data_IF_731480141721
#
_entry.id   IF_731480141721
#
_cell.length_a   1.000
_cell.length_b   1.000
_cell.length_c   1.000
_cell.angle_alpha   90.00
_cell.angle_beta   90.00
_cell.angle_gamma   90.00
#
_symmetry.space_group_name_H-M   'P 1'
#
loop_
_entity.id
_entity.type
_entity.pdbx_description
1 polymer ?
#
# COMPACT_ATOMS: atom_id res chain seq x y z
N UNK A 1 -14.00 15.20 -3.08
CA UNK A 1 -12.88 15.45 -4.51
C UNK A 1 -12.69 13.95 -4.25
N UNK A 2 -12.53 13.51 -5.37
CA UNK A 2 -12.11 12.33 -6.11
C UNK A 2 -10.66 12.45 -5.72
N UNK A 3 -9.90 11.08 -4.51
CA UNK A 3 -8.74 10.81 -4.11
C UNK A 3 -7.78 10.75 -5.69
N UNK A 4 -6.68 12.26 -5.86
CA UNK A 4 -6.02 11.72 -6.29
C UNK A 4 -5.24 10.55 -6.60
N UNK A 5 -4.69 10.26 -7.64
CA UNK A 5 -3.60 8.97 -7.69
C UNK A 5 -2.54 8.77 -6.89
N UNK A 6 -2.21 7.61 -6.36
CA UNK A 6 -1.07 7.29 -5.96
C UNK A 6 -0.48 7.38 -5.80
N UNK A 7 0.62 8.07 -4.71
CA UNK A 7 1.49 9.20 -4.62
C UNK A 7 2.86 8.23 -4.87
N UNK A 8 3.23 7.96 -6.82
CA UNK A 8 4.53 7.81 -6.90
C UNK A 8 5.58 8.84 -7.20
N UNK A 9 6.57 8.94 -6.27
CA UNK A 9 7.52 9.97 -5.57
C UNK A 9 8.77 9.05 -5.00
N UNK A 10 10.22 9.69 -5.36
CA UNK A 10 11.33 9.00 -4.96
C UNK A 10 12.10 10.50 -3.54
N UNK A 11 10.49 11.69 -3.53
CA UNK A 11 10.75 12.57 -2.51
C UNK A 11 10.40 12.53 -1.49
N UNK A 12 10.95 13.06 -0.72
CA UNK A 12 10.94 13.29 0.74
C UNK A 12 9.45 14.48 0.88
N UNK A 13 8.33 13.91 1.38
CA UNK A 13 7.53 14.74 1.70
C UNK A 13 6.93 15.26 3.21
N UNK A 14 6.92 17.01 2.84
CA UNK A 14 7.00 17.03 4.46
C UNK A 14 5.47 16.60 4.96
N UNK A 15 4.84 16.80 5.80
CA UNK A 15 3.52 16.57 6.83
C UNK A 15 2.67 17.20 6.22
N UNK A 16 2.61 18.38 5.80
CA UNK A 16 1.66 19.44 5.21
C UNK A 16 1.57 18.71 3.64
N UNK A 17 2.63 18.10 2.78
CA UNK A 17 1.98 17.92 1.58
C UNK A 17 1.27 16.19 1.90
N UNK A 18 1.77 15.44 3.01
CA UNK A 18 0.85 14.45 2.94
C UNK A 18 -0.50 14.65 3.38
N UNK A 19 -1.02 15.82 4.45
CA UNK A 19 -2.00 15.78 4.98
C UNK A 19 -3.57 16.46 3.91
N UNK A 20 -2.56 17.21 2.98
CA UNK A 20 -3.32 17.61 2.28
C UNK A 20 -3.76 16.68 1.04
N UNK A 21 -3.31 15.53 0.69
CA UNK A 21 -3.20 14.79 -0.76
C UNK A 21 -4.61 14.07 -0.39
N UNK A 22 -4.76 12.91 0.48
CA UNK A 22 -5.73 12.16 0.64
C UNK A 22 -7.02 12.79 1.17
N UNK A 23 -8.30 12.55 1.56
CA UNK A 23 -9.16 12.51 2.64
C UNK A 23 -8.78 12.49 3.53
N UNK A 24 -8.88 12.93 4.66
CA UNK A 24 -8.60 12.55 6.09
C UNK A 24 -9.23 11.90 6.38
N UNK A 25 -8.53 10.58 7.50
CA UNK A 25 -9.02 9.22 8.07
C UNK A 25 -8.91 8.14 6.97
N UNK A 26 -8.61 8.36 5.75
CA UNK A 26 -8.17 7.21 4.74
C UNK A 26 -6.54 6.44 4.56
N UNK A 27 -7.12 4.95 4.66
CA UNK A 27 -5.73 4.18 4.06
C UNK A 27 -6.10 4.33 3.16
N UNK A 28 -4.84 4.08 2.27
CA UNK A 28 -4.71 3.56 0.20
C UNK A 28 -3.56 2.63 0.06
N UNK A 29 -4.05 1.23 -0.58
CA UNK A 29 -2.74 0.40 -0.87
C UNK A 29 -2.51 0.74 -2.51
N UNK A 30 -1.82 -0.10 -2.59
CA UNK A 30 -1.22 -0.10 -4.20
C UNK A 30 -0.69 -1.80 -4.07
N UNK A 31 -0.97 -2.41 -5.26
CA UNK A 31 -0.45 -3.63 -5.16
C UNK A 31 0.05 -4.14 -6.82
N UNK A 32 1.32 -4.32 -6.70
CA UNK A 32 2.06 -4.52 -8.17
C UNK A 32 2.43 -6.11 -8.42
N UNK A 33 2.41 -6.34 -9.78
CA UNK A 33 2.10 -8.07 -9.56
C UNK A 33 2.61 -7.93 -11.43
N UNK A 34 3.46 -9.31 -11.50
CA UNK A 34 3.23 -9.55 -12.78
C UNK A 34 2.53 -10.02 -13.89
N UNK A 35 1.30 -10.08 -13.10
CA UNK A 35 -0.21 -10.06 -13.82
C UNK A 35 -1.30 -9.72 -13.15
N UNK A 36 -1.39 -8.28 -13.41
CA UNK A 36 -1.90 -6.62 -12.66
C UNK A 36 -3.58 -7.65 -12.81
N UNK A 37 -3.77 -8.08 -14.14
CA UNK A 37 -5.35 -8.50 -14.49
C UNK A 37 -5.44 -10.02 -13.44
N UNK A 38 -4.84 -10.67 -13.25
CA UNK A 38 -5.10 -12.25 -12.46
C UNK A 38 -5.39 -11.98 -11.41
N UNK A 39 -4.13 -11.11 -10.76
CA UNK A 39 -3.84 -10.46 -9.44
C UNK A 39 -4.78 -9.68 -9.25
N UNK A 40 -5.73 -8.84 -9.75
CA UNK A 40 -6.96 -8.21 -9.22
C UNK A 40 -8.58 -9.16 -9.47
N UNK A 41 -8.05 -10.06 -10.40
CA UNK A 41 -9.48 -11.05 -9.73
C UNK A 41 -9.23 -11.66 -8.84
N UNK A 42 -8.26 -12.40 -8.56
CA UNK A 42 -7.81 -13.20 -7.09
C UNK A 42 -7.64 -11.95 -6.28
N UNK A 43 -7.54 -10.82 -6.13
CA UNK A 43 -7.65 -9.97 -4.77
C UNK A 43 -9.43 -9.64 -4.75
N UNK A 44 -10.22 -9.85 -5.58
CA UNK A 44 -11.53 -9.46 -5.95
C UNK A 44 -12.53 -11.03 -5.00
N UNK A 45 -11.75 -12.18 -5.45
CA UNK A 45 -12.45 -13.06 -5.19
C UNK A 45 -12.02 -13.29 -3.92
N UNK A 46 -10.79 -13.05 -3.44
CA UNK A 46 -10.36 -13.61 -1.89
C UNK A 46 -11.08 -12.43 -1.26
N UNK A 47 -11.48 -10.95 -1.40
CA UNK A 47 -11.73 -10.13 -0.86
C UNK A 47 -13.54 -10.42 -0.27
N UNK A 48 -13.84 -10.84 -1.31
CA UNK A 48 -15.80 -10.51 -1.53
C UNK A 48 -16.24 -11.52 0.14
N UNK A 49 -15.68 -12.21 0.85
CA UNK A 49 -15.98 -12.23 2.11
C UNK A 49 -16.73 -11.20 2.92
N UNK A 50 -14.92 -10.57 2.63
CA UNK A 50 -15.34 -9.22 3.76
C UNK A 50 -16.15 -8.13 3.20
N UNK A 51 -16.44 -7.92 2.17
CA UNK A 51 -16.41 -7.26 1.05
C UNK A 51 -18.29 -7.11 1.17
N UNK A 52 -18.26 -8.41 1.20
CA UNK A 52 -20.22 -8.83 1.60
C UNK A 52 -20.82 -8.69 2.40
N UNK A 53 -19.71 -9.87 3.76
CA UNK A 53 -20.24 -9.48 4.94
C UNK A 53 -19.95 -9.17 6.03
N UNK A 54 -18.77 -8.63 6.39
CA UNK A 54 -18.26 -7.77 7.04
C UNK A 54 -19.13 -6.33 7.45
N UNK A 55 -19.94 -6.27 8.60
CA UNK A 55 -20.55 -5.00 7.95
C UNK A 55 -19.60 -3.35 8.32
N UNK A 56 -19.31 -2.88 7.73
CA UNK A 56 -18.41 -1.95 7.22
C UNK A 56 -19.06 -0.86 7.68
N UNK A 57 -18.41 0.48 8.92
CA UNK A 57 -19.50 1.28 9.29
C UNK A 57 -19.69 2.54 8.47
N UNK A 58 -18.85 2.96 7.27
CA UNK A 58 -19.15 4.00 6.41
C UNK A 58 -19.37 3.62 5.11
N UNK A 59 -18.20 3.22 4.53
CA UNK A 59 -18.27 2.56 3.16
C UNK A 59 -16.82 1.02 3.18
N UNK A 60 -17.38 0.36 2.35
CA UNK A 60 -16.93 -0.77 2.42
C UNK A 60 -15.28 -0.17 1.43
N UNK A 61 -13.90 -0.97 1.40
CA UNK A 61 -12.79 -0.47 0.78
C UNK A 61 -13.28 -0.80 -0.91
N UNK A 62 -12.94 0.13 -1.59
CA UNK A 62 -12.77 0.47 -3.47
C UNK A 62 -11.74 0.14 -3.56
N UNK A 63 -11.63 -0.85 -4.66
CA UNK A 63 -10.59 -1.53 -5.40
C UNK A 63 -11.17 -1.44 -6.82
N UNK A 64 -10.10 -0.48 -7.51
CA UNK A 64 -9.87 -0.40 -8.76
C UNK A 64 -8.29 -0.93 -9.32
N UNK A 65 -8.34 -1.13 -10.94
CA UNK A 65 -7.17 -1.47 -11.72
C UNK A 65 -7.06 0.10 -12.16
N UNK A 66 -5.60 0.48 -12.10
CA UNK A 66 -5.10 1.60 -12.46
C UNK A 66 -3.92 1.78 -13.80
N UNK A 67 -3.69 2.44 -13.98
CA UNK A 67 -2.57 2.34 -14.98
C UNK A 67 -1.32 3.73 -14.91
N UNK A 68 0.36 3.62 -14.43
CA UNK A 68 0.54 5.41 -14.06
C UNK A 68 1.86 4.74 -15.04
N UNK A 69 2.08 5.93 -16.06
CA UNK A 69 3.34 5.82 -16.65
C UNK A 69 4.34 7.21 -16.03
N UNK A 70 5.62 6.35 -15.61
CA UNK A 70 6.67 7.04 -14.84
C UNK A 70 8.36 6.99 -15.51
N UNK A 71 9.00 8.38 -15.76
CA UNK A 71 9.98 8.14 -16.67
C UNK A 71 9.84 7.33 -17.63
N UNK A 72 8.82 7.32 -18.66
CA UNK A 72 8.95 6.62 -19.58
C UNK A 72 7.98 4.92 -19.46
N UNK A 73 8.06 4.17 -18.38
CA UNK A 73 8.03 3.39 -18.33
C UNK A 73 6.14 3.03 -17.59
N UNK A 74 5.42 2.24 -18.56
CA UNK A 74 4.03 1.99 -18.20
C UNK A 74 3.99 1.09 -16.70
N UNK A 75 3.58 1.87 -15.35
CA UNK A 75 2.96 0.83 -14.78
C UNK A 75 1.79 0.35 -14.53
N UNK A 76 1.64 -0.96 -14.61
CA UNK A 76 -0.34 -1.03 -14.79
C UNK A 76 0.08 -2.07 -12.51
N UNK A 77 -1.25 -1.04 -12.06
CA UNK A 77 -1.26 -1.58 -10.47
C UNK A 77 -2.87 -1.58 -10.48
N UNK A 78 -2.91 -1.91 -8.85
CA UNK A 78 -4.04 -2.08 -8.35
C UNK A 78 -4.36 -1.05 -7.34
N UNK A 79 -5.32 -0.22 -7.34
CA UNK A 79 -5.72 0.88 -6.01
C UNK A 79 -6.69 0.37 -5.23
N UNK A 80 -6.75 0.71 -3.95
CA UNK A 80 -7.62 0.48 -3.22
C UNK A 80 -8.13 1.52 -1.95
N UNK A 81 -8.68 1.79 -1.72
CA UNK A 81 -8.99 2.93 -0.35
C UNK A 81 -10.09 2.60 0.18
N UNK A 82 -9.90 3.08 1.58
CA UNK A 82 -10.82 2.79 2.75
C UNK A 82 -10.97 3.86 3.54
N UNK A 83 -11.76 5.12 3.44
CA UNK A 83 -12.18 5.82 4.59
C UNK A 83 -12.83 5.40 5.58
N UNK A 84 -11.81 5.70 7.10
CA UNK A 84 -12.11 4.84 8.29
C UNK A 84 -12.67 6.00 8.71
N UNK A 85 -12.68 7.16 9.26
CA UNK A 85 -12.62 7.87 10.01
C UNK A 85 -12.55 7.69 11.44
N UNK A 86 -12.92 7.86 12.15
CA UNK A 86 -12.78 7.10 13.89
C UNK A 86 -12.76 6.03 13.95
N UNK A 87 -12.70 4.73 12.81
CA UNK A 87 -12.71 3.45 12.81
C UNK A 87 -11.43 2.71 12.44
N UNK A 88 -10.40 3.05 13.40
CA UNK A 88 -9.22 2.40 13.21
C UNK A 88 -9.04 0.92 13.21
N UNK A 89 -10.52 0.30 13.53
CA UNK A 89 -10.33 -1.34 13.43
C UNK A 89 -10.32 -1.53 12.21
N UNK A 90 -10.90 -1.09 11.56
CA UNK A 90 -11.50 -1.41 10.08
C UNK A 90 -10.46 -1.09 8.97
N UNK A 91 -9.30 0.00 9.70
CA UNK A 91 -8.19 -0.01 8.39
C UNK A 91 -7.20 -1.35 8.92
N UNK A 92 -7.17 -1.80 10.22
CA UNK A 92 -6.46 -3.08 10.71
C UNK A 92 -7.18 -4.35 10.45
N UNK A 93 -8.33 -4.27 9.90
CA UNK A 93 -8.74 -5.46 9.33
C UNK A 93 -7.98 -5.67 7.51
N UNK A 94 -8.60 -4.23 6.71
CA UNK A 94 -7.74 -4.07 5.76
C UNK A 94 -6.26 -4.81 6.01
N UNK A 95 -5.20 -3.76 6.15
CA UNK A 95 -3.93 -4.62 6.60
C UNK A 95 -3.84 -5.63 6.70
N UNK A 96 -5.21 -6.41 7.64
CA UNK A 96 -4.86 -8.08 8.01
C UNK A 96 -5.47 -8.66 6.34
N UNK A 97 -6.57 -8.44 5.64
CA UNK A 97 -6.96 -9.01 4.51
C UNK A 97 -5.56 -9.12 3.59
N UNK A 98 -4.79 -7.80 3.43
CA UNK A 98 -3.97 -7.49 2.75
C UNK A 98 -2.38 -8.46 2.75
N UNK A 99 -1.95 -8.54 4.12
CA UNK A 99 -1.32 -9.57 4.46
C UNK A 99 -1.68 -10.77 3.80
N UNK A 100 -3.28 -11.47 4.80
CA UNK A 100 -3.37 -12.90 4.09
C UNK A 100 -3.08 -13.41 2.95
N UNK A 101 -3.53 -12.09 1.96
CA UNK A 101 -3.80 -12.02 0.14
C UNK A 101 -2.88 -12.59 -0.23
N UNK A 102 -1.59 -11.93 0.27
CA UNK A 102 -0.15 -11.93 -0.33
C UNK A 102 0.59 -13.63 0.25
N UNK A 103 -0.20 -14.03 1.02
CA UNK A 103 0.19 -15.70 1.22
C UNK A 103 -0.88 -16.57 0.20
N UNK A 104 -1.88 -16.07 0.05
CA UNK A 104 -2.52 -16.72 -1.31
C UNK A 104 -2.13 -16.15 -2.69
N UNK A 105 -1.64 -15.55 -3.14
CA UNK A 105 -1.29 -14.46 -4.27
C UNK A 105 0.31 -14.51 -4.16
N UNK A 106 1.39 -14.86 -4.29
CA UNK A 106 2.80 -14.51 -3.86
C UNK A 106 3.06 -13.79 -4.77
N UNK A 107 2.92 -13.58 -6.20
CA UNK A 107 3.76 -13.43 -7.15
C UNK A 107 2.82 -11.69 -6.87
N UNK A 108 3.13 -11.24 -6.04
CA UNK A 108 2.60 -9.37 -5.31
C UNK A 108 3.28 -8.78 -4.50
N UNK A 109 3.37 -7.66 -4.54
CA UNK A 109 3.66 -6.62 -3.52
C UNK A 109 2.92 -5.57 -3.25
N UNK A 110 2.27 -5.35 -1.95
CA UNK A 110 1.13 -4.46 -1.57
C UNK A 110 1.96 -3.34 -1.07
N UNK A 111 2.05 -1.96 -1.53
CA UNK A 111 2.02 -0.56 -0.03
C UNK A 111 1.00 -0.43 0.15
N UNK A 112 1.27 0.28 1.64
CA UNK A 112 0.23 1.10 2.22
C UNK A 112 0.46 2.43 2.59
N UNK A 113 -0.47 3.29 2.50
CA UNK A 113 -0.32 4.62 2.90
C UNK A 113 -1.27 5.20 3.59
N UNK A 114 -1.29 6.10 4.98
CA UNK A 114 -2.19 6.57 5.82
C UNK A 114 -2.14 7.93 5.92
N UNK A 115 -3.56 8.65 5.67
CA UNK A 115 -3.56 9.95 5.74
C UNK A 115 -2.63 10.49 6.93
N UNK A 116 -3.29 10.03 8.25
CA UNK A 116 -2.78 10.09 9.32
C UNK A 116 -1.51 9.49 10.15
N UNK A 117 -1.05 8.13 9.67
CA UNK A 117 -0.56 7.64 10.36
C UNK A 117 1.03 7.45 9.41
N UNK A 118 0.47 7.77 7.92
CA UNK A 118 1.85 8.04 6.61
C UNK A 118 1.97 6.26 6.70
N UNK A 119 3.00 5.89 6.78
CA UNK A 119 3.08 4.11 7.39
C UNK A 119 2.89 3.30 7.83
N UNK A 120 1.71 3.36 7.54
CA UNK A 120 0.81 1.66 8.81
C UNK A 120 1.32 1.36 9.08
N UNK A 121 2.20 0.16 8.33
CA UNK A 121 2.77 -0.76 8.75
C UNK A 121 4.12 -0.54 10.03
N UNK A 122 5.04 0.47 9.41
CA UNK A 122 5.82 0.64 10.13
C UNK A 122 5.27 0.67 11.90
N UNK A 123 4.17 1.62 11.81
CA UNK A 123 3.29 2.22 12.98
C UNK A 123 3.42 1.01 13.65
N UNK A 124 2.51 -0.27 13.20
CA UNK A 124 1.56 -0.85 13.72
C UNK A 124 2.25 -2.41 14.14
N UNK A 125 3.47 -2.32 13.10
CA UNK A 125 4.48 -3.94 13.55
C UNK A 125 5.87 -2.93 14.03
N UNK A 126 6.10 -1.65 14.57
CA UNK A 126 7.59 -1.06 15.43
C UNK A 126 7.92 -1.94 15.63
N UNK A 127 7.21 -2.83 17.19
CA UNK A 127 7.97 -3.73 18.04
C UNK A 127 8.68 -5.00 17.46
N UNK A 128 8.58 -5.58 15.73
CA UNK A 128 9.13 -6.01 15.53
C UNK A 128 10.49 -5.62 14.14
N UNK A 129 10.44 -4.75 13.98
CA UNK A 129 11.34 -3.74 12.98
C UNK A 129 12.72 -3.94 13.37
N UNK A 130 13.52 -4.31 12.70
CA UNK A 130 14.97 -3.64 13.36
C UNK A 130 15.06 -2.36 13.71
N UNK A 131 16.26 -1.79 13.99
CA UNK A 131 16.52 -0.77 14.52
C UNK A 131 16.41 0.69 13.88
N UNK A 132 16.81 0.38 12.20
CA UNK A 132 17.52 0.84 11.38
C UNK A 132 16.10 1.67 10.44
N UNK A 133 15.00 0.79 10.71
CA UNK A 133 13.17 1.28 10.30
C UNK A 133 12.71 2.04 11.34
N UNK A 134 13.30 2.42 12.76
CA UNK A 134 12.27 3.04 13.63
C UNK A 134 11.99 4.12 13.39
N UNK A 135 12.42 4.88 12.09
CA UNK A 135 12.18 6.09 12.23
C UNK A 135 10.72 6.36 11.31
N UNK A 136 9.67 6.35 11.87
CA UNK A 136 8.54 6.49 11.10
C UNK A 136 8.18 7.44 10.30
N UNK A 137 8.71 8.95 10.76
CA UNK A 137 8.31 10.06 10.60
C UNK A 137 8.80 10.68 9.22
N UNK A 138 9.73 10.33 8.67
CA UNK A 138 11.01 10.68 7.31
C UNK A 138 10.53 9.95 6.07
N UNK A 139 9.84 8.72 6.60
CA UNK A 139 10.06 7.55 5.57
C UNK A 139 8.51 8.09 5.01
N UNK A 140 8.44 7.56 3.18
CA UNK A 140 7.71 7.89 2.95
C UNK A 140 8.48 6.30 1.31
N UNK A 141 7.04 5.35 1.36
CA UNK A 141 7.19 3.88 0.55
C UNK A 141 8.20 3.34 0.75
N UNK A 142 8.73 3.05 2.27
CA UNK A 142 9.50 1.93 2.11
C UNK A 142 9.19 0.69 2.47
N UNK A 143 7.66 0.65 3.73
CA UNK A 143 7.40 -0.75 3.76
C UNK A 143 6.50 -1.16 2.90
N UNK A 144 7.31 -2.56 2.53
CA UNK A 144 5.87 -3.39 1.44
C UNK A 144 5.73 -4.75 1.98
N UNK A 145 4.08 -5.02 1.81
CA UNK A 145 3.97 -6.66 1.83
C UNK A 145 4.17 -7.42 1.06
N UNK A 146 4.39 -8.82 1.35
CA UNK A 146 5.40 -10.08 0.04
C UNK A 146 5.55 -11.08 1.00
N UNK A 147 4.48 -12.11 0.74
CA UNK A 147 4.59 -13.57 1.09
C UNK A 147 4.47 -13.65 2.78
N UNK A 148 3.48 -12.56 2.98
CA UNK A 148 2.90 -12.90 4.78
C UNK A 148 4.27 -12.12 5.19
N UNK A 149 5.21 -11.69 4.84
CA UNK A 149 6.58 -10.92 5.41
C UNK A 149 6.47 -9.14 4.66
N UNK A 150 6.71 -8.68 6.24
CA UNK A 150 6.97 -7.52 5.43
C UNK A 150 8.84 -7.08 4.96
N UNK A 151 8.89 -6.24 3.79
CA UNK A 151 9.88 -6.02 3.37
C UNK A 151 10.23 -4.97 3.00
N UNK A 152 11.08 -4.50 3.01
CA UNK A 152 11.91 -3.05 2.84
C UNK A 152 12.38 -2.74 1.17
N UNK A 153 11.68 -2.25 0.91
CA UNK A 153 12.05 -1.13 -0.14
C UNK A 153 12.88 -0.17 0.30
N UNK A 154 13.68 0.47 -0.81
CA UNK A 154 14.06 2.28 -0.89
C UNK A 154 14.72 2.32 0.76
N UNK A 155 15.80 1.60 1.06
CA UNK A 155 16.50 1.77 2.01
C UNK A 155 17.24 3.43 1.96
N UNK A 156 17.19 4.55 2.47
CA UNK A 156 18.43 5.31 2.10
C UNK A 156 19.95 5.16 2.88
N UNK A 157 20.80 4.61 1.48
CA UNK A 157 21.94 4.91 1.94
C UNK A 157 22.41 4.06 0.52
N UNK A 158 23.36 4.13 0.26
CA UNK A 158 24.06 3.08 -1.40
C UNK A 158 23.78 1.72 -1.59
N UNK A 159 22.54 1.45 -0.68
CA UNK A 159 21.66 0.14 -1.13
C UNK A 159 20.26 0.89 -1.65
N UNK A 160 20.83 1.86 -3.31
CA UNK A 160 19.42 2.03 -3.79
C UNK A 160 19.61 0.80 -4.52
N UNK A 161 18.33 0.44 -4.75
CA UNK A 161 17.37 -0.39 -5.91
C UNK A 161 16.18 0.55 -5.57
N UNK A 162 16.01 1.69 -7.12
CA UNK A 162 15.37 2.43 -7.14
C UNK A 162 13.61 1.28 -7.41
N UNK A 163 13.29 1.85 -6.69
CA UNK A 163 11.41 1.78 -6.67
C UNK A 163 11.11 0.78 -7.88
N UNK A 164 11.29 1.25 -9.26
CA UNK A 164 10.98 1.02 -10.51
C UNK A 164 12.12 0.16 -11.35
N UNK A 165 13.24 0.22 -10.42
CA UNK A 165 14.02 -0.85 -10.74
C UNK A 165 13.53 -2.48 -10.00
N UNK A 166 13.21 -2.21 -8.42
CA UNK A 166 12.41 -2.64 -7.94
C UNK A 166 10.90 -3.84 -8.79
N UNK A 167 10.32 -2.88 -9.32
CA UNK A 167 9.37 -3.16 -10.17
C UNK A 167 9.47 -3.53 -11.24
N UNK A 168 10.75 -3.38 -11.75
CA UNK A 168 11.11 -3.41 -13.37
C UNK A 168 11.91 -5.07 -13.09
N UNK A 169 12.46 -5.40 -11.71
CA UNK A 169 12.84 -7.19 -11.81
C UNK A 169 11.89 -7.63 -11.23
N UNK A 170 10.31 -7.08 -10.81
CA UNK A 170 9.04 -7.67 -10.93
C UNK A 170 8.61 -7.87 -12.06
N UNK A 171 8.47 -7.52 -12.98
CA UNK A 171 7.72 -7.28 -14.56
C UNK A 171 9.15 -7.99 -15.59
N UNK A 172 10.10 -8.63 -15.00
CA UNK A 172 11.15 -9.57 -16.04
C UNK A 172 10.82 -10.93 -15.28
#
# INVERSE_FOLDING_TARGET
MSSLDYLWTEDYLNSFEIENRFTDTTITFIIVSKDPSTCYDNLIRFSQPWLKSYPWTIDQPSITQQSTNIKGTKIDYIYGELNYHEYTPESLLLISILFQFTKYHQDCYIHLFDSITIEPILYYCHDFLPNDLQDINTSINRTWIHDFNIIVLNLHDDRYVNLFIAIQQLNN
#
